data_IF_542945449815
#
_entry.id   IF_542945449815
#
_cell.length_a   1.000
_cell.length_b   1.000
_cell.length_c   1.000
_cell.angle_alpha   90.00
_cell.angle_beta   90.00
_cell.angle_gamma   90.00
#
_symmetry.space_group_name_H-M   'P 1'
#
loop_
_entity.id
_entity.type
_entity.pdbx_description
1 polymer ?
#
# COMPACT_ATOMS: atom_id res chain seq x y z
N UNK A 1 9.70 -14.64 18.34
CA UNK A 1 8.64 -15.44 17.33
C UNK A 1 8.34 -14.19 17.03
N UNK A 2 7.56 -14.48 15.58
CA UNK A 2 6.99 -13.18 14.65
C UNK A 2 5.41 -13.60 14.88
N UNK A 3 4.49 -12.45 15.77
CA UNK A 3 3.17 -12.44 15.70
C UNK A 3 2.63 -11.87 14.31
N UNK A 4 1.98 -11.72 13.63
CA UNK A 4 0.66 -10.88 13.08
C UNK A 4 -0.12 -10.26 13.28
N UNK A 5 -0.24 -9.31 12.68
CA UNK A 5 -1.06 -8.20 13.22
C UNK A 5 -2.32 -8.05 12.14
N UNK A 6 -3.33 -8.04 12.96
CA UNK A 6 -4.18 -7.68 11.50
C UNK A 6 -4.86 -6.86 11.05
N UNK A 7 -4.91 -6.21 9.82
CA UNK A 7 -4.78 -4.91 9.41
C UNK A 7 -6.76 -4.43 9.94
N UNK A 8 -6.48 -3.67 9.92
CA UNK A 8 -8.39 -3.37 10.27
C UNK A 8 -8.82 -3.28 8.62
N UNK A 9 -10.09 -3.39 9.00
CA UNK A 9 -11.47 -3.68 7.74
C UNK A 9 -12.09 -2.33 7.80
N UNK A 10 -11.73 -1.90 6.33
CA UNK A 10 -12.46 -0.37 6.52
C UNK A 10 -12.32 -0.29 4.59
N UNK A 11 -12.66 0.65 4.54
CA UNK A 11 -13.03 1.22 3.30
C UNK A 11 -12.16 2.30 2.83
N UNK A 12 -11.63 2.33 1.57
CA UNK A 12 -10.68 3.28 1.49
C UNK A 12 -11.30 4.87 1.36
N UNK A 13 -11.21 5.79 2.14
CA UNK A 13 -11.22 7.06 2.03
C UNK A 13 -11.45 7.70 0.82
N UNK A 14 -12.35 8.04 0.19
CA UNK A 14 -12.66 8.53 -1.21
C UNK A 14 -11.73 9.88 -1.63
N UNK A 15 -11.17 10.17 -2.83
CA UNK A 15 -10.54 11.32 -2.36
C UNK A 15 -10.37 11.75 -4.40
N UNK A 16 -9.45 12.03 -4.88
CA UNK A 16 -9.49 12.75 -6.43
C UNK A 16 -7.86 11.91 -6.99
N UNK A 17 -8.93 11.14 -7.93
CA UNK A 17 -7.80 10.26 -8.34
C UNK A 17 -6.50 10.72 -8.94
N UNK A 18 -5.76 10.72 -8.46
CA UNK A 18 -4.29 10.90 -9.38
C UNK A 18 -3.73 9.83 -10.17
N UNK A 19 -4.24 8.84 -10.30
CA UNK A 19 -3.48 7.82 -11.07
C UNK A 19 -4.04 6.32 -10.98
N UNK A 20 -4.13 5.03 -11.94
CA UNK A 20 -4.33 3.91 -11.82
C UNK A 20 -3.75 3.29 -12.53
N UNK A 21 -2.96 2.24 -12.07
CA UNK A 21 -2.17 1.35 -13.42
C UNK A 21 -2.08 0.15 -13.01
N UNK A 22 -2.33 -1.28 -13.81
CA UNK A 22 -2.43 -2.25 -13.81
C UNK A 22 -0.66 -2.99 -13.51
N UNK A 23 -0.17 -3.99 -12.61
CA UNK A 23 0.55 -4.24 -12.89
C UNK A 23 0.75 -5.44 -12.77
N UNK A 24 2.10 -6.04 -13.36
CA UNK A 24 2.19 -7.81 -13.15
C UNK A 24 2.46 -8.76 -12.22
N UNK A 25 2.03 -9.55 -11.95
CA UNK A 25 2.32 -10.03 -10.29
C UNK A 25 4.21 -10.43 -10.50
N UNK A 26 5.01 -9.61 -10.38
CA UNK A 26 6.16 -9.82 -11.07
C UNK A 26 6.93 -9.01 -9.76
N UNK A 27 8.23 -9.26 -9.16
CA UNK A 27 9.01 -8.93 -8.46
C UNK A 27 9.31 -7.71 -8.90
N UNK A 28 10.01 -6.97 -10.23
CA UNK A 28 10.17 -6.00 -10.49
C UNK A 28 9.16 -4.70 -10.61
N UNK A 29 7.60 -5.21 -10.51
CA UNK A 29 6.48 -4.04 -10.65
C UNK A 29 6.40 -3.17 -9.08
N UNK A 30 7.39 -3.63 -7.65
CA UNK A 30 7.30 -3.08 -6.71
C UNK A 30 8.17 -1.40 -7.30
N UNK A 31 8.85 -1.76 -7.73
CA UNK A 31 9.85 -0.53 -8.36
C UNK A 31 9.34 0.37 -9.14
N UNK A 32 8.35 -0.53 -10.22
CA UNK A 32 7.56 0.58 -10.97
C UNK A 32 6.40 1.61 -10.19
N UNK A 33 5.89 0.48 -9.52
CA UNK A 33 5.36 1.32 -8.75
C UNK A 33 5.85 2.44 -7.96
N UNK A 34 6.85 2.06 -7.10
CA UNK A 34 7.45 3.19 -6.68
C UNK A 34 7.81 4.46 -7.22
N UNK A 35 7.61 4.39 -9.24
CA UNK A 35 8.26 5.60 -9.20
C UNK A 35 7.16 6.42 -10.05
N UNK A 36 5.84 5.09 -10.22
CA UNK A 36 4.52 6.10 -10.75
C UNK A 36 3.47 6.67 -9.60
N UNK A 37 4.15 6.51 -8.34
CA UNK A 37 3.13 7.12 -6.88
C UNK A 37 3.86 8.31 -7.05
N UNK A 38 5.89 8.36 -6.83
CA UNK A 38 6.26 9.69 -6.68
C UNK A 38 5.89 10.37 -7.86
N UNK A 39 5.72 9.80 -8.97
CA UNK A 39 5.12 11.41 -10.41
C UNK A 39 4.06 11.79 -10.00
N UNK A 40 3.02 10.76 -9.69
CA UNK A 40 1.37 11.49 -9.05
C UNK A 40 1.67 11.81 -7.65
N UNK A 41 2.20 12.19 -6.89
CA UNK A 41 2.54 12.92 -5.57
C UNK A 41 3.49 14.15 -6.08
N UNK A 42 3.34 14.71 -6.79
CA UNK A 42 3.51 15.75 -8.14
C UNK A 42 3.85 17.19 -7.22
N UNK A 43 3.31 17.02 -5.84
CA UNK A 43 2.77 18.64 -5.22
C UNK A 43 3.68 18.22 -3.70
N UNK A 44 4.28 17.28 -3.00
CA UNK A 44 4.62 16.88 -2.12
C UNK A 44 6.03 16.99 -1.88
N UNK A 45 6.49 17.50 -0.90
CA UNK A 45 7.23 17.22 0.13
C UNK A 45 8.40 15.88 -0.57
N UNK A 46 9.65 15.88 -0.06
CA UNK A 46 10.34 14.90 -0.53
C UNK A 46 10.31 13.86 0.30
N UNK A 47 10.29 14.39 1.86
CA UNK A 47 9.72 13.35 3.02
C UNK A 47 8.31 12.41 2.34
N UNK A 48 7.25 12.68 2.14
CA UNK A 48 5.86 12.89 1.73
C UNK A 48 6.40 10.98 0.85
N UNK A 49 7.28 11.87 -0.28
CA UNK A 49 7.00 11.30 -1.56
C UNK A 49 8.03 9.94 -1.11
N UNK A 50 8.92 9.83 -0.16
CA UNK A 50 9.86 8.99 0.27
C UNK A 50 9.18 8.19 1.07
N UNK A 51 8.46 8.54 2.01
CA UNK A 51 7.37 7.85 2.84
C UNK A 51 6.13 6.69 1.59
N UNK A 52 5.62 7.60 0.70
CA UNK A 52 4.79 7.05 0.05
C UNK A 52 5.54 5.57 -0.43
N UNK A 53 6.74 6.06 -1.41
CA UNK A 53 7.27 5.24 -1.73
C UNK A 53 7.58 4.00 -1.06
N UNK A 54 7.95 3.90 0.27
CA UNK A 54 8.16 2.85 1.37
C UNK A 54 6.68 2.29 1.58
N UNK A 55 5.86 2.89 1.37
CA UNK A 55 4.26 2.42 1.71
C UNK A 55 4.24 1.31 0.16
N UNK A 56 4.21 2.13 -0.66
CA UNK A 56 4.01 1.11 -2.12
C UNK A 56 4.52 0.02 -1.83
N UNK A 57 5.96 0.06 -1.96
CA UNK A 57 6.57 -0.82 -2.16
C UNK A 57 6.12 -2.39 -0.91
N UNK A 58 5.75 -1.91 -0.07
CA UNK A 58 5.50 -2.61 1.03
C UNK A 58 3.53 -3.75 0.45
N UNK A 59 2.98 -2.89 0.61
CA UNK A 59 1.73 -2.67 -0.43
C UNK A 59 1.59 -3.76 -1.25
N UNK A 60 2.43 -3.56 -2.34
CA UNK A 60 2.41 -4.08 -3.39
C UNK A 60 3.60 -5.55 -3.26
N UNK A 61 4.29 -5.48 -2.03
CA UNK A 61 4.69 -6.83 -1.87
C UNK A 61 4.13 -7.67 -1.36
N UNK A 62 3.08 -7.27 -0.08
CA UNK A 62 1.94 -8.09 0.72
C UNK A 62 0.86 -8.29 -1.19
N UNK A 63 0.81 -7.41 -1.90
CA UNK A 63 0.09 -8.35 -2.81
C UNK A 63 0.74 -9.26 -3.89
N UNK A 64 1.72 -9.10 -3.82
CA UNK A 64 2.18 -10.51 -4.69
C UNK A 64 2.55 -11.67 -4.08
N UNK A 65 2.36 -12.09 -2.60
CA UNK A 65 2.52 -13.11 -2.00
C UNK A 65 0.89 -13.62 -1.96
N UNK A 66 0.40 -13.10 -2.20
CA UNK A 66 -0.91 -13.51 -2.22
C UNK A 66 -1.56 -13.45 -3.41
N UNK A 67 -1.83 -12.26 -4.32
CA UNK A 67 -2.22 -12.63 -5.60
C UNK A 67 -1.68 -13.62 -6.95
N UNK A 68 -2.58 -14.52 -7.64
CA UNK A 68 -2.57 -15.24 -8.38
C UNK A 68 -2.32 -14.28 -9.90
N UNK A 69 -3.02 -13.50 -10.12
CA UNK A 69 -2.86 -12.41 -11.13
C UNK A 69 -2.61 -11.08 -10.84
N UNK A 70 -2.98 -9.92 -11.99
CA UNK A 70 -2.12 -8.96 -11.37
C UNK A 70 -2.45 -7.98 -10.91
N UNK A 71 -2.13 -7.01 -10.48
CA UNK A 71 -2.21 -6.02 -8.95
C UNK A 71 -2.94 -5.13 -9.59
N UNK A 72 -3.70 -4.10 -9.35
CA UNK A 72 -3.94 -2.66 -9.24
C UNK A 72 -3.49 -1.45 -8.70
N UNK A 73 -2.97 -0.36 -8.77
CA UNK A 73 -1.91 0.05 -8.26
C UNK A 73 -3.06 1.50 -8.49
N UNK A 74 -2.94 2.24 -7.28
CA UNK A 74 -4.24 3.29 -7.24
C UNK A 74 -3.65 4.58 -6.61
N UNK A 75 -3.58 5.74 -6.67
CA UNK A 75 -3.29 6.98 -6.09
C UNK A 75 -4.77 7.84 -5.75
N UNK A 76 -5.01 8.52 -4.98
CA UNK A 76 -6.07 9.38 -4.87
C UNK A 76 -5.65 10.57 -3.64
N UNK A 77 -6.02 12.12 -3.99
CA UNK A 77 -5.18 12.72 -2.90
C UNK A 77 -6.80 13.33 -2.61
N UNK A 78 -6.10 13.69 -1.21
CA UNK A 78 -6.92 13.92 -0.17
C UNK A 78 -6.62 15.44 0.71
N UNK A 79 -7.03 16.36 1.25
CA UNK A 79 -7.22 17.28 1.32
C UNK A 79 -6.05 17.25 2.57
N UNK A 80 -5.89 16.26 3.23
CA UNK A 80 -4.74 15.80 4.70
C UNK A 80 -3.46 14.92 4.25
N UNK A 81 -3.73 14.70 2.61
CA UNK A 81 -2.71 13.80 1.86
C UNK A 81 -3.03 12.64 1.05
N UNK A 82 -2.10 11.68 0.95
CA UNK A 82 -2.77 10.71 -0.41
C UNK A 82 -3.24 9.45 -0.13
N UNK A 83 -4.19 8.67 -0.06
CA UNK A 83 -4.50 6.98 -0.30
C UNK A 83 -3.62 6.49 -1.38
N UNK A 84 -2.73 5.79 -0.96
CA UNK A 84 -1.91 4.47 -2.05
C UNK A 84 -2.60 3.22 -1.68
N UNK A 85 -3.34 2.46 -3.07
CA UNK A 85 -3.93 1.51 -2.26
C UNK A 85 -3.86 0.67 -3.33
N UNK A 86 -3.17 -0.84 -3.65
CA UNK A 86 -3.15 -2.24 -3.92
C UNK A 86 -4.08 -3.31 -3.90
N UNK A 87 -4.95 -3.22 -4.86
CA UNK A 87 -6.01 -4.75 -5.38
C UNK A 87 -5.34 -5.14 -5.63
N UNK A 88 -5.82 -7.02 -5.48
CA UNK A 88 -5.60 -8.53 -5.97
C UNK A 88 -6.72 -8.72 -6.24
N UNK A 89 -6.13 -10.38 -5.95
CA UNK A 89 -7.56 -11.27 -6.70
C UNK A 89 -7.23 -12.40 -5.36
N UNK A 90 -6.85 -11.86 -4.09
CA UNK A 90 -6.89 -13.00 -3.09
C UNK A 90 -7.61 -11.93 -2.15
N UNK A 91 -8.98 -13.73 -1.53
CA UNK A 91 -9.80 -12.68 -0.62
C UNK A 91 -9.28 -12.53 0.95
N UNK A 92 -7.88 -13.19 0.60
CA UNK A 92 -7.62 -13.32 2.27
C UNK A 92 -7.24 -12.41 2.59
N UNK A 93 -7.64 -12.03 4.28
CA UNK A 93 -7.07 -10.69 4.84
C UNK A 93 -5.59 -10.50 4.81
N UNK A 94 -5.19 -9.35 4.72
CA UNK A 94 -3.79 -8.94 4.83
C UNK A 94 -3.61 -8.91 6.45
N UNK A 95 -2.30 -9.31 6.97
CA UNK A 95 -1.72 -8.61 8.41
C UNK A 95 -0.33 -8.18 8.13
N UNK A 96 -0.23 -7.97 8.99
CA UNK A 96 1.08 -7.27 9.62
C UNK A 96 2.09 -8.22 10.36
N UNK A 97 3.12 -7.76 10.46
CA UNK A 97 4.28 -8.68 11.28
C UNK A 97 4.69 -7.85 12.63
N UNK A 98 5.06 -8.04 13.59
CA UNK A 98 5.31 -7.38 15.09
C UNK A 98 6.73 -6.96 14.44
N UNK A 99 6.37 -5.95 15.31
CA UNK A 99 7.47 -4.96 14.77
C UNK A 99 9.09 -5.38 15.40
N UNK A 100 8.98 -6.48 16.68
CA UNK A 100 10.34 -6.79 17.52
C UNK A 100 10.51 -7.86 16.58
N UNK A 101 10.03 -8.26 15.06
CA UNK A 101 10.51 -9.47 14.06
C UNK A 101 11.28 -8.91 13.44
N UNK A 102 11.45 -7.28 13.25
CA UNK A 102 12.13 -6.70 11.97
C UNK A 102 13.10 -7.58 11.63
N UNK A 103 13.48 -7.87 10.58
CA UNK A 103 14.62 -8.18 9.64
C UNK A 103 14.41 -6.57 8.54
N UNK A 104 15.04 -6.08 7.54
CA UNK A 104 14.87 -5.33 6.44
C UNK A 104 13.40 -5.97 5.74
N UNK A 105 13.71 -7.35 5.39
CA UNK A 105 12.70 -7.84 4.79
C UNK A 105 11.24 -8.00 5.63
N UNK A 106 11.56 -8.03 6.97
CA UNK A 106 10.01 -8.47 7.80
C UNK A 106 9.45 -7.35 8.18
N UNK A 107 9.58 -5.77 7.56
CA UNK A 107 8.89 -4.59 8.29
C UNK A 107 7.95 -4.84 7.59
N UNK A 108 7.46 -5.13 6.03
CA UNK A 108 6.08 -4.99 5.13
C UNK A 108 5.47 -3.89 6.08
N UNK A 109 4.12 -4.35 6.10
CA UNK A 109 2.75 -3.85 6.97
C UNK A 109 3.14 -2.96 7.74
N UNK A 110 4.19 -3.59 8.67
CA UNK A 110 4.22 -2.59 9.94
C UNK A 110 4.92 -1.40 9.72
N UNK A 111 6.07 -1.46 8.45
CA UNK A 111 6.26 -0.38 8.46
C UNK A 111 5.59 0.81 7.93
N UNK A 112 4.47 0.22 6.73
CA UNK A 112 3.17 0.80 6.25
C UNK A 112 2.20 1.75 7.70
N UNK A 113 2.17 1.14 8.80
CA UNK A 113 1.62 1.41 10.01
C UNK A 113 2.43 2.46 10.39
N UNK A 114 3.56 2.67 10.74
CA UNK A 114 4.24 3.38 11.22
C UNK A 114 4.40 4.41 10.47
N UNK A 115 4.86 4.91 8.96
CA UNK A 115 4.99 5.94 8.52
C UNK A 115 3.55 6.55 7.26
N UNK A 116 2.49 5.67 7.62
CA UNK A 116 1.24 6.40 7.59
C UNK A 116 0.38 6.59 8.19
N UNK A 117 -0.80 7.74 8.33
CA UNK A 117 -1.64 8.24 9.11
C UNK A 117 -2.56 7.05 9.87
N UNK A 118 -2.94 6.28 8.56
CA UNK A 118 -3.89 4.90 8.64
C UNK A 118 -3.38 3.94 7.76
N UNK A 119 -3.91 2.82 7.76
CA UNK A 119 -3.87 1.82 7.00
C UNK A 119 -5.40 1.03 7.28
N UNK A 120 -5.79 0.61 5.96
CA UNK A 120 -7.03 -0.23 6.00
C UNK A 120 -6.88 -1.50 4.80
N UNK A 121 -8.09 -1.96 4.72
CA UNK A 121 -8.29 -2.68 3.61
C UNK A 121 -9.95 -3.43 3.60
N UNK A 122 -10.42 -3.61 2.06
CA UNK A 122 -11.88 -4.26 2.48
C UNK A 122 -12.14 -5.18 1.47
N UNK A 123 -12.91 -5.96 1.29
CA UNK A 123 -12.83 -7.19 0.14
C UNK A 123 -13.54 -6.14 -1.20
N UNK A 124 -13.06 -6.46 -1.99
CA UNK A 124 -14.34 -6.22 -3.97
C UNK A 124 -14.06 -7.69 -4.25
N UNK A 125 -14.81 -7.26 -5.43
CA UNK A 125 -15.59 -8.28 -6.02
C UNK A 125 -14.94 -9.41 -6.65
N UNK A 126 -13.39 -9.26 -6.51
CA UNK A 126 -12.95 -9.84 -7.36
C UNK A 126 -11.55 -10.33 -6.16
N UNK A 127 -11.59 -9.68 -5.41
CA UNK A 127 -10.55 -10.02 -3.90
C UNK A 127 -10.59 -9.10 -2.79
N UNK A 128 -9.45 -8.18 -3.12
CA UNK A 128 -9.33 -6.89 -2.03
C UNK A 128 -8.70 -5.74 -2.60
N UNK A 129 -8.48 -5.13 -1.72
CA UNK A 129 -7.91 -3.91 -1.55
C UNK A 129 -7.23 -3.73 -0.67
N UNK A 130 -5.89 -3.12 -0.09
CA UNK A 130 -4.98 -2.57 1.07
C UNK A 130 -4.60 -1.77 0.66
N UNK A 131 -4.75 -0.59 1.61
CA UNK A 131 -4.72 0.87 1.06
C UNK A 131 -4.17 1.23 2.40
N UNK A 132 -3.56 2.45 2.20
CA UNK A 132 -2.72 3.44 3.24
C UNK A 132 -3.02 4.87 2.85
N UNK A 133 -3.02 5.77 4.24
CA UNK A 133 -2.86 7.00 3.79
C UNK A 133 -1.52 7.80 4.39
N UNK A 134 -1.20 8.31 3.34
CA UNK A 134 0.33 9.40 3.91
C UNK A 134 -0.25 10.80 3.99
N UNK A 135 -0.15 11.07 4.83
CA UNK A 135 -0.40 12.53 5.52
C UNK A 135 0.56 13.61 4.77
N UNK A 136 0.20 14.72 4.33
CA UNK A 136 0.85 15.31 3.64
C UNK A 136 1.71 16.56 4.79
N UNK A 137 1.86 16.29 5.56
CA UNK A 137 3.07 16.90 7.14
C UNK A 137 3.71 16.12 7.66
#
# INVERSE_FOLDING_TARGET
MSSAVAVPAAEPPAGTPCGEWSLRPEPQSARLARRLVSQAIDSGADQVRRRAALVTSELVANGLRHARGGLVLSVHRLPCGWVVAVADDSPAPPVVRDVGQLSEAGRGLMIVGRVSDTIGWARTPTGKVVWALVGSS
#
